data_IF_118996048853
#
_entry.id   IF_118996048853
#
_cell.length_a   1.000
_cell.length_b   1.000
_cell.length_c   1.000
_cell.angle_alpha   90.00
_cell.angle_beta   90.00
_cell.angle_gamma   90.00
#
_symmetry.space_group_name_H-M   'P 1'
#
loop_
_entity.id
_entity.type
_entity.pdbx_description
1 polymer ?
#
# COMPACT_ATOMS: atom_id res chain seq x y z
N UNK A 1 -7.90 -12.47 13.06
CA UNK A 1 -6.82 -12.40 13.41
C UNK A 1 -6.19 -10.60 14.03
N UNK A 2 -5.24 -10.48 14.60
CA UNK A 2 -5.35 -8.89 14.84
C UNK A 2 -6.31 -7.49 15.59
N UNK A 3 -7.89 -8.93 16.37
CA UNK A 3 -8.48 -7.83 16.60
C UNK A 3 -8.01 -7.27 18.15
N UNK A 4 -7.29 -7.62 18.90
CA UNK A 4 -6.57 -7.39 20.06
C UNK A 4 -5.82 -5.94 20.51
N UNK A 5 -5.59 -5.58 18.61
CA UNK A 5 -4.77 -4.24 18.72
C UNK A 5 -5.36 -3.20 17.73
N UNK A 6 -6.50 -3.32 17.65
CA UNK A 6 -7.39 -2.71 16.75
C UNK A 6 -8.20 -1.55 17.92
N UNK A 7 -7.13 0.12 17.18
CA UNK A 7 -8.11 1.28 18.18
C UNK A 7 -8.91 1.55 16.98
N UNK A 8 -9.88 2.49 17.35
CA UNK A 8 -10.81 3.34 16.59
C UNK A 8 -10.49 5.14 16.86
N UNK A 9 -10.49 5.60 15.99
CA UNK A 9 -10.13 7.23 16.03
C UNK A 9 -11.20 7.96 14.98
N UNK A 10 -12.14 8.99 15.66
CA UNK A 10 -12.51 10.14 15.03
C UNK A 10 -11.67 10.84 14.44
N UNK A 11 -11.97 10.87 13.08
CA UNK A 11 -10.73 12.11 12.24
C UNK A 11 -11.88 13.11 11.07
N UNK A 12 -11.60 14.31 11.38
CA UNK A 12 -11.87 15.05 10.11
C UNK A 12 -11.19 15.32 8.90
N UNK A 13 -11.88 14.70 8.06
CA UNK A 13 -10.94 14.65 6.81
C UNK A 13 -10.89 16.58 6.13
N UNK A 14 -9.73 16.51 5.40
CA UNK A 14 -9.29 18.28 5.10
C UNK A 14 -9.68 18.08 3.95
N UNK A 15 -9.93 18.41 2.38
CA UNK A 15 -10.00 18.39 1.09
C UNK A 15 -8.42 18.70 0.73
N UNK A 16 -8.03 17.82 0.06
CA UNK A 16 -6.69 17.28 -0.73
C UNK A 16 -5.96 18.65 -1.69
N UNK A 17 -7.06 19.37 -2.10
CA UNK A 17 -7.61 20.63 -2.91
C UNK A 17 -6.75 21.56 -2.08
N UNK A 18 -6.98 21.87 -0.94
CA UNK A 18 -6.57 22.42 -0.40
C UNK A 18 -5.59 22.41 0.81
N UNK A 19 -5.23 21.06 1.05
CA UNK A 19 -4.45 20.87 1.70
C UNK A 19 -3.41 19.53 1.36
N UNK A 20 -2.12 19.97 0.93
CA UNK A 20 -1.53 19.01 0.05
C UNK A 20 -1.15 17.52 0.89
N UNK A 21 -1.35 17.09 0.98
CA UNK A 21 0.23 15.88 1.54
C UNK A 21 0.81 15.24 1.13
N UNK A 22 1.88 14.51 1.74
CA UNK A 22 3.22 14.13 1.16
C UNK A 22 2.93 13.18 0.28
N UNK A 23 2.10 12.28 -0.41
CA UNK A 23 1.52 11.91 -1.28
C UNK A 23 0.74 12.29 -2.13
N UNK A 24 0.43 13.48 -2.70
CA UNK A 24 -0.02 13.65 -4.05
C UNK A 24 0.82 14.56 -4.72
N UNK A 25 0.75 14.65 -5.93
CA UNK A 25 1.92 15.22 -6.71
C UNK A 25 2.55 14.11 -7.59
N UNK A 26 3.67 14.72 -8.80
CA UNK A 26 4.29 13.82 -9.45
C UNK A 26 5.86 14.23 -8.74
N UNK A 27 5.89 14.49 -7.82
CA UNK A 27 7.29 14.93 -7.06
C UNK A 27 7.96 13.47 -6.35
N UNK A 28 9.69 13.69 -6.35
CA UNK A 28 10.51 12.21 -5.93
C UNK A 28 9.83 12.17 -4.71
N UNK A 29 9.75 13.05 -3.92
CA UNK A 29 9.04 13.26 -2.79
C UNK A 29 8.15 12.32 -1.98
N UNK A 30 6.96 12.40 -3.12
CA UNK A 30 6.00 11.90 -3.20
C UNK A 30 5.73 10.48 -3.48
N UNK A 31 6.96 9.67 -4.42
CA UNK A 31 6.87 8.68 -4.71
C UNK A 31 8.26 7.94 -3.39
N UNK A 32 8.88 8.51 -2.95
CA UNK A 32 9.61 8.30 -1.58
C UNK A 32 8.39 7.83 -0.78
N UNK A 33 7.53 8.75 0.00
CA UNK A 33 6.64 8.84 0.87
C UNK A 33 5.69 7.52 0.34
N UNK A 34 5.16 7.24 -0.72
CA UNK A 34 4.47 6.09 -1.43
C UNK A 34 5.10 4.67 -0.78
N UNK A 35 6.80 4.76 -1.53
CA UNK A 35 7.57 3.88 -1.61
C UNK A 35 7.34 3.24 0.33
N UNK A 36 7.95 4.06 0.87
CA UNK A 36 8.11 3.99 2.40
C UNK A 36 6.54 3.36 3.26
N UNK A 37 5.51 3.20 2.16
CA UNK A 37 4.28 2.95 2.71
C UNK A 37 4.58 1.10 3.17
N UNK A 38 5.39 0.67 2.16
CA UNK A 38 5.38 -0.67 1.95
C UNK A 38 6.56 -1.86 2.58
N UNK A 39 7.34 -0.99 3.63
CA UNK A 39 8.91 -1.43 4.20
C UNK A 39 8.29 -2.45 4.66
N UNK A 40 7.07 -3.34 5.18
CA UNK A 40 6.46 -3.40 6.26
C UNK A 40 5.42 -4.38 5.71
N UNK A 41 5.72 -5.17 4.63
CA UNK A 41 3.93 -5.74 4.33
C UNK A 41 4.01 -7.24 5.21
N UNK A 42 4.99 -7.84 5.11
CA UNK A 42 5.13 -9.49 5.68
C UNK A 42 5.83 -9.31 6.99
N UNK A 43 4.50 -10.10 8.01
CA UNK A 43 5.07 -10.42 8.84
C UNK A 43 4.98 -11.65 9.36
N UNK A 44 5.47 -12.17 10.68
CA UNK A 44 5.63 -13.16 11.38
C UNK A 44 4.57 -13.39 12.35
N UNK A 45 3.46 -14.68 11.87
CA UNK A 45 2.86 -15.08 13.28
C UNK A 45 3.08 -16.32 13.92
N UNK A 46 2.36 -16.44 14.91
CA UNK A 46 2.36 -17.76 15.87
C UNK A 46 1.52 -18.59 15.02
N UNK A 47 1.84 -20.06 15.24
CA UNK A 47 0.88 -21.27 14.43
C UNK A 47 -0.74 -20.64 14.89
N UNK A 48 -0.75 -20.47 16.80
CA UNK A 48 -1.95 -20.06 16.71
C UNK A 48 -3.02 -19.22 16.33
N UNK A 49 -2.32 -17.78 15.71
CA UNK A 49 -3.07 -17.12 14.77
C UNK A 49 -2.92 -17.48 13.01
N UNK A 50 -2.20 -18.14 12.76
CA UNK A 50 -2.30 -18.70 10.99
C UNK A 50 -3.53 -19.76 11.46
N UNK A 51 -3.75 -20.51 12.08
CA UNK A 51 -4.89 -21.34 12.31
C UNK A 51 -6.75 -20.28 11.90
N UNK A 52 -6.41 -19.07 12.37
CA UNK A 52 -7.91 -18.45 12.40
C UNK A 52 -7.53 -17.57 11.22
N UNK A 53 -6.78 -18.07 10.20
CA UNK A 53 -6.50 -17.16 9.08
C UNK A 53 -7.83 -17.76 8.02
N UNK A 54 -8.56 -17.45 6.84
CA UNK A 54 -9.70 -18.28 6.23
C UNK A 54 -8.32 -18.89 5.09
N UNK A 55 -7.68 -18.75 4.73
CA UNK A 55 -6.49 -19.67 3.77
C UNK A 55 -5.22 -19.94 4.70
N UNK A 56 -4.83 -20.90 4.26
CA UNK A 56 -3.72 -21.81 4.58
C UNK A 56 -2.33 -20.88 4.22
N UNK A 57 -1.84 -20.14 5.29
CA UNK A 57 -0.34 -19.58 5.04
C UNK A 57 0.92 -20.40 4.81
N UNK A 58 2.22 -19.98 4.62
CA UNK A 58 3.48 -20.71 4.88
C UNK A 58 3.81 -20.89 6.08
N UNK A 59 4.61 -22.00 6.23
CA UNK A 59 5.46 -21.78 7.75
C UNK A 59 6.88 -21.22 7.44
N UNK A 60 7.19 -20.93 8.12
CA UNK A 60 8.68 -20.47 8.21
C UNK A 60 9.93 -21.10 8.62
N UNK A 61 10.28 -22.11 7.82
CA UNK A 61 11.14 -23.17 7.48
C UNK A 61 12.26 -23.32 8.53
N UNK A 62 13.06 -22.32 8.59
CA UNK A 62 13.66 -22.42 10.20
C UNK A 62 13.16 -21.60 11.57
N UNK A 63 12.12 -21.57 11.43
CA UNK A 63 11.79 -21.20 12.96
C UNK A 63 10.15 -21.93 13.23
N UNK A 64 10.40 -23.03 13.90
CA UNK A 64 9.29 -23.97 14.11
C UNK A 64 8.17 -22.96 14.88
N UNK A 65 6.56 -23.39 14.11
CA UNK A 65 5.72 -22.77 15.21
C UNK A 65 5.32 -21.34 14.89
N UNK A 66 5.98 -20.96 14.07
CA UNK A 66 5.69 -19.53 12.75
C UNK A 66 5.69 -19.54 11.67
N UNK A 67 4.96 -18.60 10.76
CA UNK A 67 3.90 -18.27 10.04
C UNK A 67 3.93 -17.01 8.86
N UNK A 68 3.96 -17.03 7.69
CA UNK A 68 4.11 -15.53 7.12
C UNK A 68 2.90 -15.12 7.36
N UNK A 69 2.33 -13.70 7.44
CA UNK A 69 1.46 -13.69 7.96
C UNK A 69 1.79 -11.86 6.71
N UNK A 70 0.35 -11.25 6.96
CA UNK A 70 0.71 -9.96 5.90
C UNK A 70 -1.15 -9.24 6.11
N UNK A 71 -0.86 -7.77 6.55
CA UNK A 71 -2.41 -7.02 6.55
C UNK A 71 -2.57 -6.73 5.39
N UNK A 72 -3.86 -7.00 4.77
CA UNK A 72 -4.62 -6.91 3.21
C UNK A 72 -4.79 -5.43 3.08
N UNK A 73 -4.01 -4.42 3.55
CA UNK A 73 -4.60 -3.24 3.64
C UNK A 73 -2.91 -2.71 2.46
N UNK A 74 -1.95 -3.21 2.89
CA UNK A 74 -1.21 -3.48 2.24
C UNK A 74 -0.62 -4.05 1.20
N UNK A 75 -1.79 -5.21 0.67
CA UNK A 75 -2.27 -5.50 -0.76
C UNK A 75 -2.91 -4.40 -1.69
N UNK A 76 -3.92 -4.02 -0.83
CA UNK A 76 -4.56 -2.90 -1.39
C UNK A 76 -3.99 -1.52 -1.76
N UNK A 77 -3.29 -1.55 -1.17
CA UNK A 77 -2.53 0.25 -1.54
C UNK A 77 -1.16 -0.24 -2.67
N UNK A 78 -1.03 -1.73 -2.85
CA UNK A 78 0.14 -1.58 -3.49
C UNK A 78 -0.76 -1.95 -5.26
N UNK A 79 -1.44 -2.11 -5.29
CA UNK A 79 -2.48 -2.04 -6.30
C UNK A 79 -2.72 -0.85 -6.67
N UNK A 80 -2.95 0.03 -5.56
CA UNK A 80 -3.52 1.58 -6.12
C UNK A 80 -2.08 2.43 -6.49
N UNK A 81 -1.13 2.47 -6.38
CA UNK A 81 0.34 3.07 -6.50
C UNK A 81 1.20 2.44 -8.15
N UNK A 82 0.27 3.32 -9.08
CA UNK A 82 0.78 2.88 -10.18
C UNK A 82 2.22 3.21 -10.57
N UNK A 83 2.85 4.27 -10.14
CA UNK A 83 4.27 5.14 -10.56
C UNK A 83 5.33 3.87 -10.08
N UNK A 84 5.34 3.31 -8.84
CA UNK A 84 7.05 2.60 -8.38
C UNK A 84 6.92 0.89 -9.60
N UNK A 85 6.09 0.82 -10.70
CA UNK A 85 5.74 0.11 -11.20
C UNK A 85 5.91 0.24 -12.50
N UNK A 86 6.14 1.46 -13.00
CA UNK A 86 5.81 1.81 -14.49
C UNK A 86 6.98 3.15 -14.50
N UNK A 87 8.39 3.08 -14.80
CA UNK A 87 8.61 4.31 -14.97
C UNK A 87 8.20 5.21 -15.88
N UNK A 88 7.99 4.30 -16.92
CA UNK A 88 7.91 4.82 -18.50
C UNK A 88 6.59 5.94 -18.14
N UNK A 89 5.39 5.39 -17.64
CA UNK A 89 4.40 6.24 -17.29
C UNK A 89 4.27 7.71 -16.77
N UNK A 90 5.12 7.49 -15.68
CA UNK A 90 5.46 8.66 -15.03
C UNK A 90 6.14 9.57 -15.57
N UNK A 91 7.33 9.18 -16.95
CA UNK A 91 7.74 10.57 -17.52
C UNK A 91 7.08 11.06 -18.38
N UNK A 92 6.11 10.19 -19.23
CA UNK A 92 5.22 10.38 -19.90
C UNK A 92 4.20 11.19 -19.77
N UNK A 93 3.59 11.34 -17.93
CA UNK A 93 2.81 12.34 -17.20
C UNK A 93 3.52 13.59 -16.89
N UNK A 94 4.69 13.35 -16.68
CA UNK A 94 5.61 14.45 -16.48
C UNK A 94 5.68 15.41 -17.62
N UNK A 95 5.67 14.90 -18.68
CA UNK A 95 6.61 15.23 -19.67
C UNK A 95 4.80 16.24 -20.05
N UNK A 96 3.44 16.08 -19.76
CA UNK A 96 2.30 16.32 -20.05
C UNK A 96 1.74 15.58 -21.30
N UNK A 97 2.55 14.61 -22.05
CA UNK A 97 2.02 13.70 -22.74
C UNK A 97 0.57 12.82 -22.52
N UNK A 98 0.11 12.11 -21.27
CA UNK A 98 -1.00 11.46 -21.57
C UNK A 98 -2.55 12.22 -21.20
N UNK A 99 -2.51 14.05 -21.02
CA UNK A 99 -3.69 14.86 -21.52
C UNK A 99 -4.43 14.52 -22.63
N UNK A 100 -3.85 14.13 -23.84
CA UNK A 100 -4.14 14.73 -24.99
C UNK A 100 -5.56 13.64 -25.34
N UNK A 101 -5.91 13.04 -24.67
CA UNK A 101 -6.53 11.21 -24.92
C UNK A 101 -8.26 11.79 -23.97
N UNK A 102 -8.58 12.56 -24.05
CA UNK A 102 -9.99 12.51 -23.98
C UNK A 102 -11.07 13.84 -24.41
N UNK A 103 -10.94 14.12 -25.53
CA UNK A 103 -12.05 14.78 -26.59
C UNK A 103 -12.69 13.81 -27.34
N UNK A 104 -13.48 13.15 -27.24
CA UNK A 104 -14.97 12.60 -27.98
C UNK A 104 -15.77 13.24 -28.51
N UNK A 105 -15.73 13.77 -29.56
CA UNK A 105 -17.10 14.23 -30.19
C UNK A 105 -18.37 13.57 -30.40
#
# INVERSE_FOLDING_TARGET
PAQSVLEYEVKSFTPGREHKTIYQGLSDEADRAWGELYNHTIMKIPKSEAVLLPNKTYPILDEPGYYLGGLDVFHQLHCLHPSAFLPELREAERLGAVSAGAQVD
#
